data_IF_349897844756
#
_entry.id   IF_349897844756
#
_cell.length_a   1.000
_cell.length_b   1.000
_cell.length_c   1.000
_cell.angle_alpha   90.00
_cell.angle_beta   90.00
_cell.angle_gamma   90.00
#
_symmetry.space_group_name_H-M   'P 1'
#
loop_
_entity.id
_entity.type
_entity.pdbx_description
1 polymer ?
#
# COMPACT_ATOMS: atom_id res chain seq x y z
N UNK A 1 -8.18 -6.00 2.11
CA UNK A 1 -8.30 -6.50 3.39
C UNK A 1 -7.52 -7.10 4.35
N UNK A 2 -7.24 -8.34 3.45
CA UNK A 2 -6.74 -9.77 3.98
C UNK A 2 -5.06 -9.18 4.07
N UNK A 3 -4.38 -8.73 3.65
CA UNK A 3 -3.16 -8.20 3.68
C UNK A 3 -2.92 -7.69 4.66
N UNK A 4 -3.61 -6.33 5.27
CA UNK A 4 -3.81 -6.08 5.82
C UNK A 4 -3.52 -6.66 7.58
N UNK A 5 -4.77 -7.88 7.36
CA UNK A 5 -4.93 -8.55 8.37
C UNK A 5 -3.36 -9.74 8.75
N UNK A 6 -3.27 -9.93 7.53
CA UNK A 6 -1.89 -10.53 7.66
C UNK A 6 -0.15 -9.79 8.14
N UNK A 7 -0.42 -8.61 7.76
CA UNK A 7 0.24 -7.72 8.23
C UNK A 7 0.34 -7.01 9.59
N UNK A 8 -0.77 -6.79 10.08
CA UNK A 8 -0.90 -6.46 11.70
C UNK A 8 -0.72 -7.81 12.64
N UNK A 9 -1.02 -9.42 12.03
CA UNK A 9 -0.58 -10.21 12.48
C UNK A 9 0.63 -10.26 12.84
N UNK A 10 1.54 -10.28 11.63
CA UNK A 10 3.08 -10.59 11.65
C UNK A 10 3.66 -9.34 12.98
N UNK A 11 3.12 -8.14 12.54
CA UNK A 11 3.54 -6.81 13.44
C UNK A 11 3.32 -7.61 15.13
N UNK A 12 2.13 -7.91 15.08
CA UNK A 12 1.83 -7.96 16.39
C UNK A 12 2.80 -9.62 16.99
N UNK A 13 2.98 -10.31 15.94
CA UNK A 13 3.89 -11.50 16.09
C UNK A 13 5.90 -10.88 16.43
N UNK A 14 5.80 -9.94 16.10
CA UNK A 14 7.06 -9.12 16.44
C UNK A 14 7.98 -9.73 15.57
N UNK A 15 7.60 -9.34 14.16
CA UNK A 15 8.39 -9.61 13.04
C UNK A 15 9.88 -8.94 13.12
N UNK A 16 11.07 -8.79 12.96
CA UNK A 16 11.85 -8.47 12.28
C UNK A 16 11.61 -7.54 11.42
N UNK A 17 10.97 -7.83 10.31
CA UNK A 17 10.96 -6.89 9.11
C UNK A 17 9.98 -7.43 7.98
N UNK A 18 9.08 -6.45 8.08
CA UNK A 18 7.41 -6.94 6.74
C UNK A 18 8.16 -5.83 6.12
N UNK A 19 8.13 -6.99 4.68
CA UNK A 19 8.49 -6.75 3.41
C UNK A 19 6.99 -7.29 2.40
N UNK A 20 6.17 -6.48 2.14
CA UNK A 20 5.10 -6.46 1.31
C UNK A 20 5.03 -6.76 0.05
N UNK A 21 4.67 -7.49 -0.82
CA UNK A 21 4.69 -8.24 -2.23
C UNK A 21 3.35 -7.96 -3.07
N UNK A 22 3.39 -6.67 -3.56
CA UNK A 22 2.56 -6.32 -4.25
C UNK A 22 2.51 -6.50 -5.62
N UNK A 23 2.01 -7.57 -6.39
CA UNK A 23 2.46 -7.72 -7.97
C UNK A 23 1.63 -6.42 -8.82
N UNK A 24 0.53 -6.37 -8.50
CA UNK A 24 -0.30 -5.45 -8.77
C UNK A 24 -1.18 -4.06 -7.75
N UNK A 25 -0.74 -3.04 -7.78
CA UNK A 25 -0.86 -2.05 -7.05
C UNK A 25 -2.36 -2.07 -7.13
N UNK A 26 -3.43 -2.24 -6.15
CA UNK A 26 -4.42 -1.51 -5.84
C UNK A 26 -4.50 -0.20 -6.50
N UNK A 27 -5.51 0.37 -7.20
CA UNK A 27 -5.74 1.75 -7.14
C UNK A 27 -4.64 2.68 -7.87
N UNK A 28 -3.96 2.16 -8.33
CA UNK A 28 -2.50 2.68 -9.26
C UNK A 28 -3.05 3.85 -9.88
N UNK A 29 -4.34 3.77 -10.56
CA UNK A 29 -4.65 4.98 -11.51
C UNK A 29 -5.29 5.61 -10.93
N UNK A 30 -5.09 5.80 -9.37
CA UNK A 30 -5.93 7.36 -8.75
C UNK A 30 -4.83 7.70 -7.86
N UNK A 31 -3.84 8.05 -8.22
CA UNK A 31 -2.22 8.79 -7.59
C UNK A 31 -2.69 9.98 -7.84
N UNK A 32 -3.36 10.56 -8.52
CA UNK A 32 -3.58 12.36 -8.12
C UNK A 32 -5.38 12.34 -8.35
N UNK A 33 -5.55 13.55 -8.53
CA UNK A 33 -7.18 14.41 -8.63
C UNK A 33 -7.22 14.79 -10.02
N UNK A 34 -8.05 13.80 -11.14
CA UNK A 34 -8.28 14.48 -11.82
C UNK A 34 -8.91 16.00 -12.04
N UNK A 35 -9.73 15.85 -11.03
CA UNK A 35 -11.24 16.63 -10.59
C UNK A 35 -11.00 17.47 -9.46
N UNK A 36 -11.76 18.57 -8.96
CA UNK A 36 -11.34 19.05 -7.48
C UNK A 36 -12.36 18.27 -6.95
N UNK A 37 -12.26 18.16 -5.50
CA UNK A 37 -12.70 17.42 -4.72
C UNK A 37 -13.09 15.63 -4.94
N UNK A 38 -11.84 14.85 -5.82
CA UNK A 38 -11.90 13.74 -5.72
C UNK A 38 -10.71 13.44 -5.23
N UNK A 39 -10.70 11.85 -4.51
CA UNK A 39 -9.96 11.34 -3.60
C UNK A 39 -8.63 10.97 -4.50
N UNK A 40 -7.38 10.95 -3.89
CA UNK A 40 -6.16 10.02 -4.07
C UNK A 40 -6.22 8.82 -3.28
N UNK A 41 -6.78 8.18 -3.79
CA UNK A 41 -6.84 6.58 -3.39
C UNK A 41 -5.22 6.07 -3.40
N UNK A 42 -4.50 5.66 -4.42
CA UNK A 42 -3.45 5.11 -4.55
C UNK A 42 -2.25 5.62 -3.23
N UNK A 43 -2.51 7.05 -3.11
CA UNK A 43 -1.80 7.25 -2.01
C UNK A 43 -2.50 7.11 -0.23
N UNK A 44 -3.67 7.09 -0.28
CA UNK A 44 -4.68 6.41 0.42
C UNK A 44 -4.22 5.20 1.09
N UNK A 45 -4.29 3.98 0.27
CA UNK A 45 -3.43 3.02 0.24
C UNK A 45 -2.08 2.63 0.36
N UNK A 46 -1.07 3.64 0.29
CA UNK A 46 -0.04 3.81 0.35
C UNK A 46 0.32 4.01 1.94
N UNK A 47 -1.11 4.88 2.67
CA UNK A 47 -0.68 5.25 4.22
C UNK A 47 -1.24 4.16 4.98
N UNK A 48 -2.05 3.10 4.39
CA UNK A 48 -3.28 2.55 5.04
C UNK A 48 -2.16 0.99 5.55
N UNK A 49 -1.23 1.24 4.07
CA UNK A 49 -0.16 -0.06 4.29
C UNK A 49 1.04 0.56 5.41
N UNK A 50 1.90 1.28 5.44
CA UNK A 50 2.48 1.84 6.31
C UNK A 50 1.86 1.88 8.03
N UNK A 51 0.86 2.18 8.37
CA UNK A 51 0.16 2.60 9.24
C UNK A 51 0.08 0.98 9.71
N UNK A 52 -0.59 0.06 8.86
CA UNK A 52 -0.57 -1.29 9.09
C UNK A 52 0.90 -1.99 9.80
N UNK A 53 1.82 -1.47 9.26
CA UNK A 53 3.31 -1.75 9.64
C UNK A 53 4.38 -2.55 8.37
N UNK A 54 3.55 -2.13 6.86
CA UNK A 54 4.39 -2.43 5.99
C UNK A 54 6.03 -1.56 6.11
N UNK A 55 7.14 -2.06 5.80
CA UNK A 55 8.01 -1.33 5.83
C UNK A 55 9.16 -1.38 4.29
N UNK A 56 8.92 -2.27 3.88
CA UNK A 56 8.97 -2.19 2.24
C UNK A 56 8.33 -2.76 1.56
N UNK A 57 7.85 -1.85 0.11
CA UNK A 57 6.97 -3.00 -0.66
C UNK A 57 7.88 -3.16 -1.92
N UNK A 58 8.07 -4.22 -2.30
CA UNK A 58 7.70 -4.63 -3.68
C UNK A 58 6.94 -5.10 -4.47
N UNK A 59 6.79 -3.84 -5.57
CA UNK A 59 5.77 -3.97 -7.12
C UNK A 59 6.61 -4.01 -8.09
N UNK A 60 5.30 -4.38 -9.36
CA UNK A 60 5.90 -4.18 -10.52
C UNK A 60 5.32 -2.99 -11.45
N UNK A 61 5.66 -2.72 -11.97
CA UNK A 61 5.50 -1.45 -13.43
C UNK A 61 4.14 -1.08 -12.37
N UNK A 62 4.73 0.01 -12.16
CA UNK A 62 3.35 1.26 -11.42
C UNK A 62 3.09 2.02 -12.41
N UNK A 63 1.22 2.28 -12.17
CA UNK A 63 0.92 3.18 -13.73
C UNK A 63 1.92 4.35 -13.71
N UNK A 64 1.96 5.15 -12.52
CA UNK A 64 2.78 6.25 -12.81
C UNK A 64 3.85 6.16 -12.21
N UNK A 65 5.85 5.84 -12.35
CA UNK A 65 6.48 5.60 -11.87
C UNK A 65 6.90 6.90 -11.39
N UNK A 66 7.29 7.47 -10.03
CA UNK A 66 7.62 8.62 -9.32
C UNK A 66 8.08 9.63 -10.31
#
# INVERSE_FOLDING_TARGET
MELLIMIDAARRASAGRITVVIPYYGYARQEKKDAPREPITARMVADILTATGAERIITLDLHSPA
#
